data_IF_958571684698
#
_entry.id   IF_958571684698
#
_cell.length_a   1.000
_cell.length_b   1.000
_cell.length_c   1.000
_cell.angle_alpha   90.00
_cell.angle_beta   90.00
_cell.angle_gamma   90.00
#
_symmetry.space_group_name_H-M   'P 1'
#
loop_
_entity.id
_entity.type
_entity.pdbx_description
1 polymer ?
#
# COMPACT_ATOMS: atom_id res chain seq x y z
N UNK A 1 -9.58 -25.19 2.09
CA UNK A 1 -9.41 -23.58 0.77
C UNK A 1 -9.97 -22.79 1.05
N UNK A 2 -9.27 -21.47 0.89
CA UNK A 2 -9.81 -19.71 0.39
C UNK A 2 -10.00 -20.57 -0.80
N UNK A 3 -11.16 -20.64 -1.67
CA UNK A 3 -11.60 -20.02 -2.63
C UNK A 3 -11.49 -19.11 -3.56
N UNK A 4 -11.16 -18.26 -3.10
CA UNK A 4 -10.92 -16.91 -3.40
C UNK A 4 -9.72 -15.96 -2.83
N UNK A 5 -8.72 -16.74 -2.84
CA UNK A 5 -7.68 -15.74 -2.28
C UNK A 5 -6.82 -15.42 -3.13
N UNK A 6 -6.85 -14.01 -3.49
CA UNK A 6 -5.99 -12.72 -4.67
C UNK A 6 -4.43 -13.07 -4.07
N UNK A 7 -3.82 -13.97 -5.07
CA UNK A 7 -2.92 -14.30 -4.95
C UNK A 7 -1.64 -13.31 -5.82
N UNK A 8 -0.56 -13.04 -4.55
CA UNK A 8 -0.02 -11.52 -5.13
C UNK A 8 1.18 -12.07 -4.53
N UNK A 9 2.58 -11.96 -5.91
CA UNK A 9 3.53 -12.63 -6.31
C UNK A 9 4.42 -11.61 -5.44
N UNK A 10 4.34 -10.69 -4.88
CA UNK A 10 4.75 -9.91 -3.90
C UNK A 10 5.61 -10.11 -2.65
N UNK A 11 6.52 -10.14 -1.93
CA UNK A 11 7.25 -11.31 -1.12
C UNK A 11 7.21 -9.65 0.06
N UNK A 12 6.70 -8.42 -0.07
CA UNK A 12 6.42 -7.13 0.98
C UNK A 12 4.77 -8.12 1.88
N UNK A 13 5.19 -8.15 3.28
CA UNK A 13 4.46 -8.76 3.99
C UNK A 13 3.54 -7.82 4.47
N UNK A 14 3.78 -6.47 4.55
CA UNK A 14 2.62 -5.26 4.63
C UNK A 14 1.61 -5.57 3.19
N UNK A 15 1.73 -5.73 1.73
CA UNK A 15 0.57 -5.89 1.07
C UNK A 15 -0.30 -7.17 1.49
N UNK A 16 0.65 -8.27 1.59
CA UNK A 16 -0.44 -9.08 2.40
C UNK A 16 -1.48 -8.83 3.36
N UNK A 17 -0.99 -8.34 4.37
CA UNK A 17 -2.14 -7.73 5.23
C UNK A 17 -3.23 -7.19 4.91
N UNK A 18 -2.48 -5.80 3.84
CA UNK A 18 -3.47 -5.47 2.94
C UNK A 18 -4.43 -5.83 1.94
N UNK A 19 -4.41 -6.66 1.38
CA UNK A 19 -5.12 -7.58 0.78
C UNK A 19 -6.08 -8.19 1.63
N UNK A 20 -5.09 -9.74 2.64
CA UNK A 20 -6.35 -9.84 3.39
C UNK A 20 -7.38 -9.03 4.31
N UNK A 21 -6.98 -7.86 4.73
CA UNK A 21 -8.43 -6.92 5.46
C UNK A 21 -9.40 -6.38 4.28
N UNK A 22 -8.88 -6.28 3.41
CA UNK A 22 -10.04 -6.57 1.43
C UNK A 22 -10.57 -7.29 1.42
N UNK A 23 -9.96 -8.69 1.57
CA UNK A 23 -10.72 -9.98 1.47
C UNK A 23 -11.61 -10.27 2.92
N UNK A 24 -11.21 -9.89 4.48
CA UNK A 24 -11.83 -10.29 5.34
C UNK A 24 -13.35 -9.01 4.84
N UNK A 25 -12.97 -7.60 4.86
CA UNK A 25 -14.25 -6.30 4.56
C UNK A 25 -15.15 -7.11 3.31
N UNK A 26 -14.90 -7.46 2.60
CA UNK A 26 -15.56 -7.96 1.37
C UNK A 26 -16.71 -9.02 2.35
N UNK A 27 -15.61 -10.28 2.81
CA UNK A 27 -16.62 -11.51 3.49
C UNK A 27 -17.47 -11.09 4.58
N UNK A 28 -17.01 -9.74 5.41
CA UNK A 28 -18.59 -9.19 6.07
C UNK A 28 -19.17 -8.19 5.68
N UNK A 29 -18.73 -7.91 4.36
CA UNK A 29 -20.01 -7.16 3.77
C UNK A 29 -21.04 -7.93 3.01
N UNK A 30 -20.48 -9.13 2.83
CA UNK A 30 -21.00 -10.45 2.17
C UNK A 30 -22.33 -10.77 3.52
N UNK A 31 -21.59 -11.29 4.26
CA UNK A 31 -22.37 -11.57 5.44
C UNK A 31 -23.60 -10.73 6.20
N UNK A 32 -23.58 -9.41 5.57
CA UNK A 32 -24.60 -8.23 6.15
C UNK A 32 -25.44 -8.18 5.00
N UNK A 33 -24.74 -8.43 4.13
CA UNK A 33 -25.74 -8.51 2.74
C UNK A 33 -26.83 -9.67 3.01
N UNK A 34 -26.81 -10.89 3.09
CA UNK A 34 -27.20 -11.85 3.40
C UNK A 34 -28.14 -12.01 4.20
N UNK A 35 -28.04 -11.28 5.43
CA UNK A 35 -28.60 -11.14 6.53
C UNK A 35 -30.07 -9.90 6.16
N UNK A 36 -29.93 -9.06 5.56
CA UNK A 36 -30.36 -7.75 4.99
C UNK A 36 -31.42 -8.66 3.71
N UNK A 37 -30.85 -9.10 3.13
CA UNK A 37 -31.84 -10.45 2.41
C UNK A 37 -33.05 -11.53 2.91
N UNK A 38 -32.08 -11.70 3.53
CA UNK A 38 -33.51 -12.66 4.58
C UNK A 38 -34.55 -11.68 5.46
N UNK A 39 -34.05 -11.00 5.63
CA UNK A 39 -34.96 -9.49 6.53
C UNK A 39 -36.01 -8.91 5.31
N UNK A 40 -35.58 -8.42 4.12
CA UNK A 40 -36.54 -7.91 3.31
C UNK A 40 -37.12 -9.01 2.30
N UNK A 41 -37.21 -9.92 3.16
CA UNK A 41 -38.12 -11.29 2.48
C UNK A 41 -37.83 -11.48 0.63
N UNK A 42 -36.81 -11.03 0.28
CA UNK A 42 -36.20 -11.20 -0.90
C UNK A 42 -35.97 -12.76 -1.38
N UNK A 43 -36.47 -13.14 -2.38
CA UNK A 43 -36.23 -14.78 -2.09
C UNK A 43 -35.41 -15.39 -3.11
N UNK A 44 -34.45 -16.34 -2.22
CA UNK A 44 -33.03 -17.11 -2.33
C UNK A 44 -33.12 -17.04 -4.13
N UNK A 45 -34.03 -17.21 -5.06
CA UNK A 45 -33.83 -17.27 -6.30
C UNK A 45 -33.33 -16.04 -7.30
N UNK A 46 -33.23 -14.83 -6.57
CA UNK A 46 -32.32 -13.64 -6.63
C UNK A 46 -30.79 -13.45 -6.26
N UNK A 47 -30.63 -14.09 -4.91
CA UNK A 47 -29.29 -14.20 -4.14
C UNK A 47 -28.27 -14.17 -4.98
N UNK A 48 -27.57 -13.28 -5.08
CA UNK A 48 -26.32 -12.83 -6.01
C UNK A 48 -25.59 -14.21 -5.18
N UNK A 49 -24.37 -14.64 -5.97
CA UNK A 49 -22.94 -15.53 -5.37
C UNK A 49 -22.35 -14.63 -4.87
N UNK A 50 -21.01 -15.38 -4.10
CA UNK A 50 -20.67 -14.51 -3.33
C UNK A 50 -19.35 -13.96 -4.50
N UNK A 51 -19.09 -14.58 -5.14
CA UNK A 51 -18.36 -14.11 -6.71
C UNK A 51 -18.57 -12.91 -7.78
N UNK A 52 -20.02 -13.04 -8.15
CA UNK A 52 -20.58 -12.26 -8.55
C UNK A 52 -20.80 -10.86 -7.58
N UNK A 53 -21.06 -10.81 -6.37
CA UNK A 53 -20.94 -9.90 -4.98
C UNK A 53 -19.65 -9.03 -5.17
N UNK A 54 -18.03 -9.76 -5.21
CA UNK A 54 -17.33 -9.43 -5.28
C UNK A 54 -16.48 -8.72 -6.87
N UNK A 55 -16.70 -9.31 -7.41
CA UNK A 55 -17.04 -8.55 -9.27
C UNK A 55 -17.68 -7.28 -8.97
N UNK A 56 -18.65 -7.14 -9.01
CA UNK A 56 -19.65 -5.90 -8.47
C UNK A 56 -18.92 -4.84 -7.93
N UNK A 57 -18.51 -5.07 -6.39
CA UNK A 57 -17.95 -4.36 -6.10
C UNK A 57 -16.15 -3.87 -6.76
N UNK A 58 -15.79 -4.65 -7.14
CA UNK A 58 -14.57 -4.54 -7.86
C UNK A 58 -14.33 -3.74 -8.99
N UNK A 59 -15.90 -3.84 -9.80
CA UNK A 59 -16.53 -3.28 -10.39
C UNK A 59 -17.00 -1.63 -10.71
N UNK A 60 -17.28 -1.21 -9.05
CA UNK A 60 -17.71 -0.40 -8.73
C UNK A 60 -16.52 0.65 -8.21
N UNK A 61 -15.12 -0.24 -7.68
CA UNK A 61 -14.18 0.65 -7.17
C UNK A 61 -13.54 1.01 -8.29
N UNK A 62 -13.36 0.29 -9.56
CA UNK A 62 -12.59 0.74 -10.41
C UNK A 62 -13.20 1.84 -11.28
N UNK A 63 -14.77 2.00 -11.46
CA UNK A 63 -15.15 2.94 -12.45
C UNK A 63 -15.24 4.38 -11.60
N UNK A 64 -15.68 4.16 -10.38
CA UNK A 64 -15.36 5.35 -9.43
C UNK A 64 -14.68 6.69 -9.67
N UNK A 65 -13.72 5.74 -9.77
CA UNK A 65 -12.49 6.46 -9.67
C UNK A 65 -12.11 7.43 -11.10
N UNK A 66 -13.32 7.25 -12.21
CA UNK A 66 -12.97 7.85 -13.40
C UNK A 66 -13.16 9.66 -13.54
N UNK A 67 -13.84 9.73 -12.54
CA UNK A 67 -13.44 11.66 -11.36
C UNK A 67 -12.74 12.96 -12.53
N UNK A 68 -13.21 12.42 -14.09
CA UNK A 68 -12.36 14.04 -14.75
C UNK A 68 -11.25 14.56 -14.17
N UNK A 69 -9.86 14.35 -14.24
CA UNK A 69 -8.69 14.97 -15.11
C UNK A 69 -7.46 14.03 -15.39
N UNK A 70 -6.66 14.16 -16.10
CA UNK A 70 -5.79 12.83 -16.51
C UNK A 70 -4.60 13.79 -15.40
N UNK A 71 -4.66 13.29 -14.12
CA UNK A 71 -3.45 13.53 -13.18
C UNK A 71 -2.23 12.70 -13.93
N UNK A 72 -1.54 13.87 -14.73
CA UNK A 72 -0.64 13.59 -15.34
C UNK A 72 0.56 12.08 -14.58
N UNK A 73 0.43 11.35 -14.30
CA UNK A 73 1.56 10.09 -14.21
C UNK A 73 2.70 10.85 -14.79
N UNK A 74 3.62 11.31 -13.96
CA UNK A 74 4.67 11.47 -13.73
C UNK A 74 5.84 10.15 -14.23
N UNK A 75 5.58 9.83 -15.25
CA UNK A 75 6.29 8.88 -15.87
C UNK A 75 7.64 9.98 -16.56
N UNK A 76 7.89 9.97 -15.99
CA UNK A 76 9.58 11.14 -16.55
C UNK A 76 10.16 9.49 -17.08
N UNK A 77 9.25 9.76 -18.66
CA UNK A 77 10.11 9.25 -19.66
C UNK A 77 10.44 10.30 -20.79
N UNK A 78 11.57 11.18 -20.39
CA UNK A 78 11.86 12.14 -21.15
C UNK A 78 13.18 11.76 -21.88
N UNK A 79 13.31 11.68 -22.56
CA UNK A 79 14.48 11.94 -23.17
C UNK A 79 14.92 12.94 -23.41
N UNK A 80 15.87 13.32 -22.43
CA UNK A 80 16.58 14.92 -22.47
C UNK A 80 18.12 14.12 -22.65
N UNK A 81 18.77 14.93 -24.04
CA UNK A 81 19.46 15.14 -24.59
C UNK A 81 20.81 15.49 -23.57
N UNK A 82 22.11 14.51 -23.33
CA UNK A 82 23.47 15.21 -22.99
C UNK A 82 23.92 16.37 -22.01
N UNK A 83 24.58 15.52 -20.93
CA UNK A 83 24.86 16.60 -20.03
C UNK A 83 24.48 16.72 -18.30
N UNK A 84 23.76 15.63 -17.61
CA UNK A 84 24.00 15.94 -16.63
C UNK A 84 25.30 15.86 -15.40
N UNK A 85 25.51 17.14 -15.00
CA UNK A 85 26.85 17.08 -13.95
C UNK A 85 26.95 15.41 -13.40
N UNK A 86 27.96 15.09 -13.01
CA UNK A 86 27.84 13.80 -12.13
C UNK A 86 27.12 13.86 -10.61
N UNK A 87 26.62 12.80 -10.83
CA UNK A 87 25.82 12.98 -9.50
C UNK A 87 26.77 12.61 -7.99
N UNK A 88 26.62 13.80 -7.07
CA UNK A 88 27.89 13.93 -5.93
C UNK A 88 27.03 12.52 -5.78
N UNK A 89 28.00 11.60 -4.98
CA UNK A 89 27.41 10.34 -4.31
C UNK A 89 27.14 10.95 -2.95
N UNK A 90 26.16 11.66 -2.80
CA UNK A 90 25.73 11.90 -0.79
C UNK A 90 26.62 10.45 -0.49
N UNK A 91 27.67 11.02 0.26
CA UNK A 91 28.40 9.82 1.66
C UNK A 91 26.87 9.59 2.34
N UNK A 92 26.66 8.44 2.56
CA UNK A 92 26.00 8.19 3.87
C UNK A 92 26.48 8.02 5.19
N UNK A 93 26.15 9.58 5.66
CA UNK A 93 26.47 9.97 7.11
C UNK A 93 28.43 10.80 6.90
N UNK A 94 28.40 11.56 6.32
CA UNK A 94 29.93 12.05 6.87
C UNK A 94 29.48 11.90 8.32
N UNK A 95 30.31 11.52 9.21
CA UNK A 95 30.42 11.38 11.01
C UNK A 95 31.76 12.55 11.33
N UNK A 96 31.08 13.75 12.15
CA UNK A 96 31.63 14.89 12.58
C UNK A 96 33.05 14.25 12.74
N UNK A 97 34.22 15.38 12.53
CA UNK A 97 35.42 15.37 12.98
C UNK A 97 35.41 14.71 14.52
N UNK A 98 36.60 14.49 14.86
CA UNK A 98 36.65 13.69 16.19
C UNK A 98 36.58 15.05 16.68
N UNK A 99 37.35 15.87 16.83
CA UNK A 99 37.02 17.46 17.61
C UNK A 99 35.21 17.29 18.05
N UNK A 100 34.65 18.02 16.94
CA UNK A 100 33.17 17.97 17.40
C UNK A 100 32.94 16.76 18.06
N UNK A 101 32.89 15.46 18.03
CA UNK A 101 32.68 14.13 18.61
C UNK A 101 32.59 14.09 20.26
N UNK A 102 33.67 14.62 20.35
CA UNK A 102 34.09 14.45 21.92
C UNK A 102 34.40 16.25 22.37
N UNK A 103 33.92 17.17 22.25
CA UNK A 103 33.72 18.70 22.37
C UNK A 103 33.02 19.18 23.68
N UNK A 104 32.53 18.09 24.08
CA UNK A 104 31.92 17.41 26.18
C UNK A 104 30.78 18.62 25.69
N UNK A 105 29.89 19.15 24.52
CA UNK A 105 28.62 19.96 24.47
C UNK A 105 27.63 19.40 24.17
N UNK A 106 26.86 18.18 24.39
CA UNK A 106 25.71 17.96 23.64
C UNK A 106 25.93 16.95 22.64
N UNK A 107 25.57 15.63 23.16
CA UNK A 107 25.72 14.00 22.70
C UNK A 107 27.44 13.59 22.23
N UNK A 108 27.60 12.83 23.24
CA UNK A 108 28.08 11.18 23.18
C UNK A 108 29.19 11.49 24.41
N UNK A 109 29.05 10.08 24.70
CA UNK A 109 29.56 9.11 25.97
C UNK A 109 31.42 8.96 26.43
N UNK A 110 31.81 9.85 27.36
CA UNK A 110 33.11 9.27 27.70
C UNK A 110 33.62 7.99 27.96
N UNK A 111 34.63 6.85 27.49
CA UNK A 111 35.22 6.11 27.51
C UNK A 111 36.86 6.71 28.07
N UNK A 112 36.74 6.65 29.22
CA UNK A 112 37.66 6.62 30.57
C UNK A 112 38.85 5.28 30.24
N UNK A 113 40.02 6.03 30.09
CA UNK A 113 41.18 4.92 29.90
C UNK A 113 41.76 4.67 30.79
N UNK A 114 42.35 3.31 31.31
CA UNK A 114 42.65 2.90 32.39
C UNK A 114 43.90 2.12 31.92
#
# INVERSE_FOLDING_TARGET
MPLYRTAMRSKKWTLRIIFHYFNTAIINSWSRYKRDTNCSGIHQKNSIDLLDFTFRIVEVLSFSNQSAAPTKSRRLSGNIPAALPPKKKINPSARPTNDVRFDGINHMIIKSSK
#
